data_IF_854953442413
#
_entry.id   IF_854953442413
#
_cell.length_a   1.000
_cell.length_b   1.000
_cell.length_c   1.000
_cell.angle_alpha   90.00
_cell.angle_beta   90.00
_cell.angle_gamma   90.00
#
_symmetry.space_group_name_H-M   'P 1'
#
loop_
_entity.id
_entity.type
_entity.pdbx_description
1 polymer ?
#
# COMPACT_ATOMS: atom_id res chain seq x y z
N UNK A 1 17.80 -1.35 -15.72
CA UNK A 1 16.01 -1.32 -15.39
C UNK A 1 15.33 -2.17 -15.21
N UNK A 2 14.98 -2.72 -14.04
CA UNK A 2 14.45 -3.90 -13.46
C UNK A 2 12.64 -3.42 -13.43
N UNK A 3 12.32 -4.25 -14.06
CA UNK A 3 10.86 -4.17 -13.72
C UNK A 3 9.83 -4.70 -13.04
N UNK A 4 9.21 -4.60 -12.02
CA UNK A 4 8.16 -4.83 -11.04
C UNK A 4 7.11 -6.43 -11.98
N UNK A 5 7.22 -7.20 -12.42
CA UNK A 5 6.10 -8.04 -12.95
C UNK A 5 5.36 -9.02 -11.91
N UNK A 6 4.21 -8.58 -11.59
CA UNK A 6 3.56 -9.08 -10.92
C UNK A 6 4.02 -8.53 -9.02
N UNK A 7 4.49 -7.78 -9.15
CA UNK A 7 5.06 -7.76 -7.60
C UNK A 7 4.70 -6.24 -7.06
N UNK A 8 4.03 -6.27 -6.34
CA UNK A 8 2.69 -5.10 -5.39
C UNK A 8 3.22 -4.73 -4.16
N UNK A 9 4.67 -5.26 -4.07
CA UNK A 9 4.92 -4.78 -2.74
C UNK A 9 5.40 -3.84 -2.71
N UNK A 10 5.29 -2.24 -2.44
CA UNK A 10 5.85 -1.13 -2.83
C UNK A 10 7.57 -1.09 -1.67
N UNK A 11 7.52 -1.62 -0.52
CA UNK A 11 9.11 -1.47 0.02
C UNK A 11 9.70 -2.58 -0.51
N UNK A 12 9.62 -3.36 -1.30
CA UNK A 12 10.43 -4.18 -1.85
C UNK A 12 10.92 -3.80 -3.37
N UNK A 13 10.06 -2.93 -4.09
CA UNK A 13 9.87 -2.47 -5.16
C UNK A 13 11.14 -1.20 -5.09
N UNK A 14 11.22 -0.50 -3.91
CA UNK A 14 11.99 1.21 -3.56
C UNK A 14 13.29 0.25 -2.83
N UNK A 15 13.68 -0.60 -2.12
CA UNK A 15 14.74 -1.58 -1.81
C UNK A 15 15.29 -2.21 -3.01
N UNK A 16 15.22 -2.75 -3.63
CA UNK A 16 15.52 -3.66 -4.62
C UNK A 16 16.06 -3.15 -6.08
N UNK A 17 15.77 -1.36 -5.91
CA UNK A 17 15.64 -0.74 -7.32
C UNK A 17 15.05 -1.21 -8.42
N UNK A 18 13.76 -1.71 -8.48
CA UNK A 18 12.78 -1.68 -9.50
C UNK A 18 12.60 -0.34 -9.83
N UNK A 19 11.96 -0.18 -11.18
CA UNK A 19 11.79 0.78 -11.77
C UNK A 19 9.87 1.45 -11.42
N UNK A 20 10.03 2.17 -10.93
CA UNK A 20 8.51 2.75 -9.98
C UNK A 20 8.68 4.16 -10.90
N UNK A 21 7.14 4.51 -11.00
CA UNK A 21 6.61 5.52 -11.37
C UNK A 21 6.34 6.45 -10.72
N UNK A 22 6.87 7.60 -9.56
CA UNK A 22 6.30 8.14 -8.96
C UNK A 22 5.00 8.95 -8.85
N UNK A 23 3.92 8.57 -8.05
CA UNK A 23 2.68 9.07 -7.89
C UNK A 23 2.40 9.57 -6.36
N UNK A 24 3.45 9.54 -5.33
CA UNK A 24 3.24 9.50 -3.91
C UNK A 24 2.89 11.23 -3.81
N UNK A 25 2.92 12.36 -4.44
CA UNK A 25 2.09 13.66 -4.39
C UNK A 25 0.62 13.62 -4.36
N UNK A 26 -0.14 12.56 -4.48
CA UNK A 26 -1.54 12.45 -4.81
C UNK A 26 -2.23 11.48 -3.41
N UNK A 27 -0.93 10.81 -2.17
CA UNK A 27 -1.16 10.55 -1.29
C UNK A 27 -2.14 12.09 -0.30
N UNK A 28 -1.75 13.05 -0.52
CA UNK A 28 -2.13 14.33 -0.30
C UNK A 28 -3.85 14.80 -0.55
N UNK A 29 -3.92 14.66 -1.78
CA UNK A 29 -5.51 14.60 -2.49
C UNK A 29 -6.33 13.55 -1.77
N UNK A 30 -5.55 12.28 -1.14
CA UNK A 30 -6.39 11.12 -1.30
C UNK A 30 -7.01 11.58 0.36
N UNK A 31 -5.93 12.26 1.08
CA UNK A 31 -6.75 12.80 2.43
C UNK A 31 -7.70 13.70 2.36
N UNK A 32 -7.48 14.05 1.20
CA UNK A 32 -8.72 15.50 1.35
C UNK A 32 -10.23 14.60 0.66
N UNK A 33 -10.28 13.63 0.16
CA UNK A 33 -11.41 13.12 -0.61
C UNK A 33 -12.35 12.79 0.62
N UNK A 34 -11.82 12.21 1.41
CA UNK A 34 -13.14 11.55 2.68
C UNK A 34 -12.13 10.76 3.39
N UNK A 35 -12.84 10.59 4.64
CA UNK A 35 -12.56 9.21 5.85
C UNK A 35 -12.62 8.25 5.21
N UNK A 36 -13.33 7.41 4.42
CA UNK A 36 -13.62 6.57 4.23
C UNK A 36 -13.22 6.08 2.44
N UNK A 37 -12.11 5.42 1.74
CA UNK A 37 -11.82 5.53 0.34
C UNK A 37 -12.62 3.99 0.18
N UNK A 38 -13.10 3.99 -1.17
CA UNK A 38 -13.28 2.91 -1.78
C UNK A 38 -13.00 2.70 -3.16
N UNK A 39 -12.01 2.05 -3.43
CA UNK A 39 -11.55 1.66 -4.81
C UNK A 39 -12.05 0.66 -5.40
N UNK A 40 -12.93 0.59 -6.57
CA UNK A 40 -13.41 0.37 -7.18
C UNK A 40 -12.83 -0.75 -8.56
N UNK A 41 -13.62 -1.69 -8.98
CA UNK A 41 -13.14 -2.02 -10.37
C UNK A 41 -11.91 -1.37 -11.39
N UNK A 42 -11.12 -0.93 -11.93
CA UNK A 42 -10.49 -2.18 -13.04
C UNK A 42 -9.98 -2.98 -12.73
N UNK A 43 -9.38 -4.47 -12.97
CA UNK A 43 -8.20 -5.16 -12.86
C UNK A 43 -6.88 -4.56 -13.84
N UNK A 44 -6.26 -5.54 -12.63
CA UNK A 44 -4.32 -4.67 -12.82
C UNK A 44 -4.44 -3.41 -12.96
N UNK A 45 -5.15 -2.24 -12.15
CA UNK A 45 -5.15 -0.77 -11.94
C UNK A 45 -4.04 -0.43 -10.86
N UNK A 46 -2.92 -1.21 -10.36
CA UNK A 46 -2.09 -1.15 -9.19
C UNK A 46 -2.84 -0.77 -7.93
N UNK A 47 -3.99 -1.06 -7.42
CA UNK A 47 -4.46 -1.11 -5.94
C UNK A 47 -3.82 -1.23 -4.74
N UNK A 48 -3.41 -2.92 -5.61
CA UNK A 48 -2.67 -3.67 -4.49
C UNK A 48 -1.07 -3.32 -4.32
N UNK A 49 -0.44 -2.40 -4.73
CA UNK A 49 0.82 -1.73 -4.55
C UNK A 49 0.05 -0.56 -4.23
N UNK A 50 -0.77 1.20 -4.57
CA UNK A 50 -0.99 1.74 -3.59
C UNK A 50 -1.30 1.50 -2.21
N UNK A 51 -1.87 0.36 -1.90
CA UNK A 51 -2.62 -0.18 -0.62
C UNK A 51 -1.12 -0.37 0.04
N UNK A 52 -0.27 -0.98 -0.48
CA UNK A 52 1.30 -1.37 0.16
C UNK A 52 1.75 -0.12 0.53
N UNK A 53 1.46 1.07 -0.52
CA UNK A 53 2.55 1.98 -0.56
C UNK A 53 1.91 2.80 0.84
N UNK A 54 0.66 2.85 0.53
CA UNK A 54 -0.40 3.87 1.88
C UNK A 54 0.35 3.06 3.45
N UNK A 55 0.07 1.85 3.21
CA UNK A 55 0.71 1.31 4.67
C UNK A 55 1.88 1.33 4.90
N UNK A 56 3.25 1.46 4.50
CA UNK A 56 4.47 1.77 4.65
C UNK A 56 4.45 3.37 4.86
N UNK A 57 3.76 4.19 4.08
CA UNK A 57 3.69 5.80 4.68
C UNK A 57 3.19 5.95 5.92
N UNK A 58 1.49 5.42 6.25
CA UNK A 58 0.98 5.47 7.34
C UNK A 58 1.47 4.85 8.55
N UNK A 59 2.21 3.28 8.80
CA UNK A 59 2.39 3.06 9.92
C UNK A 59 3.52 3.77 10.76
N UNK A 60 3.27 3.45 12.10
CA UNK A 60 3.90 3.63 12.91
C UNK A 60 5.50 3.04 12.83
N UNK A 61 4.92 1.47 12.38
CA UNK A 61 5.99 0.30 12.65
C UNK A 61 7.29 0.59 11.53
N UNK A 62 6.79 2.18 10.66
CA UNK A 62 7.81 1.84 9.57
C UNK A 62 8.19 3.28 9.86
N UNK A 63 8.07 3.81 10.88
CA UNK A 63 8.81 5.16 10.92
C UNK A 63 10.31 5.32 10.33
N UNK A 64 10.89 4.39 11.20
CA UNK A 64 12.65 4.39 11.00
C UNK A 64 13.25 3.86 9.52
N UNK A 65 12.10 3.70 9.02
CA UNK A 65 12.54 3.42 7.40
C UNK A 65 11.77 4.45 6.46
N UNK A 66 11.32 5.93 6.94
CA UNK A 66 10.90 6.65 5.85
C UNK A 66 11.41 7.00 5.18
N UNK A 67 12.97 7.95 5.33
CA UNK A 67 13.95 7.79 4.46
C UNK A 67 14.67 6.94 3.31
N UNK A 68 14.26 6.07 3.92
CA UNK A 68 14.88 4.66 2.77
C UNK A 68 13.41 4.76 1.99
N UNK A 69 12.54 4.22 2.06
CA UNK A 69 11.19 4.08 1.54
C UNK A 69 10.65 5.66 0.65
N UNK A 70 10.85 6.58 1.26
CA UNK A 70 10.14 7.82 0.77
C UNK A 70 10.97 8.91 0.37
N UNK A 71 12.13 9.08 1.15
CA UNK A 71 12.95 10.28 0.98
C UNK A 71 13.11 11.01 -0.54
N UNK A 72 13.55 9.81 -1.40
CA UNK A 72 13.47 10.42 -3.15
C UNK A 72 12.60 10.56 -3.96
N UNK A 73 11.62 10.38 -3.19
CA UNK A 73 9.82 10.59 -3.27
C UNK A 73 9.21 12.04 -3.20
N UNK A 74 8.10 12.29 -3.93
CA UNK A 74 7.22 13.27 -4.08
C UNK A 74 7.20 13.90 -2.58
N UNK A 75 6.45 12.46 -2.00
CA UNK A 75 5.48 12.50 -0.55
C UNK A 75 6.44 12.58 0.27
N UNK A 76 7.69 12.06 0.29
CA UNK A 76 9.02 12.28 1.45
C UNK A 76 9.88 13.66 1.22
N UNK A 77 9.58 14.57 0.10
CA UNK A 77 10.46 15.67 0.36
C UNK A 77 9.26 16.70 0.82
N UNK A 78 7.93 16.17 0.66
CA UNK A 78 6.49 17.09 1.43
C UNK A 78 5.98 16.14 2.04
N UNK A 79 6.26 15.76 3.32
CA UNK A 79 5.52 14.67 3.91
C UNK A 79 4.08 15.42 4.15
N UNK A 80 2.56 14.72 4.53
CA UNK A 80 1.80 15.20 5.35
C UNK A 80 1.87 15.04 7.03
N UNK A 81 1.01 16.03 7.67
CA UNK A 81 1.08 15.45 9.43
C UNK A 81 1.15 14.04 9.39
N UNK A 82 0.51 13.23 8.56
CA UNK A 82 0.10 11.93 9.10
C UNK A 82 1.22 11.03 8.98
N UNK A 83 2.04 11.17 8.25
CA UNK A 83 3.26 10.09 7.70
C UNK A 83 3.21 9.63 9.57
N UNK A 84 3.26 8.15 9.19
CA UNK A 84 4.11 7.01 10.13
C UNK A 84 3.21 7.90 11.68
N UNK A 85 1.82 7.97 11.28
CA UNK A 85 1.15 8.19 12.79
C UNK A 85 -0.02 7.57 13.32
N UNK A 86 -0.04 5.85 12.44
CA UNK A 86 -1.07 4.99 12.65
C UNK A 86 -0.28 3.68 12.61
N UNK A 87 -0.89 2.76 13.61
CA UNK A 87 -1.04 1.82 13.81
C UNK A 87 -2.20 1.05 12.12
N UNK A 88 -1.58 0.35 11.17
CA UNK A 88 -2.38 -0.45 10.61
C UNK A 88 -2.20 -1.73 9.80
N UNK A 89 -3.89 -1.87 10.21
CA UNK A 89 -4.47 -3.51 10.22
C UNK A 89 -4.42 -3.31 8.24
N UNK A 90 -3.87 -4.90 7.74
CA UNK A 90 -3.66 -5.02 6.46
C UNK A 90 -4.98 -6.30 6.63
N UNK A 91 -5.91 -6.38 6.15
CA UNK A 91 -6.39 -7.75 5.71
C UNK A 91 -6.35 -7.96 4.21
N UNK A 92 -6.43 -9.29 4.03
CA UNK A 92 -6.42 -9.65 2.72
C UNK A 92 -6.89 -11.13 2.52
N UNK A 93 -8.23 -10.96 1.79
CA UNK A 93 -8.87 -11.80 1.77
C UNK A 93 -9.15 -12.35 0.52
N UNK A 94 -8.19 -12.11 -0.55
CA UNK A 94 -7.72 -12.38 -1.86
C UNK A 94 -7.38 -14.19 -1.58
N UNK A 95 -7.32 -14.69 -0.70
CA UNK A 95 -7.10 -16.51 -1.20
C UNK A 95 -8.29 -17.03 -0.18
N UNK A 96 -9.65 -16.53 0.70
CA UNK A 96 -10.65 -16.35 1.29
C UNK A 96 -11.24 -17.43 0.09
N UNK A 97 -11.80 -18.72 -0.16
CA UNK A 97 -13.22 -18.92 -1.08
C UNK A 97 -14.30 -18.99 0.03
N UNK A 98 -15.16 -17.81 -0.56
CA UNK A 98 -16.31 -17.42 0.07
C UNK A 98 -17.04 -18.81 -0.25
N UNK A 99 -17.11 -19.74 -0.81
CA UNK A 99 -17.89 -20.71 -1.05
C UNK A 99 -18.27 -22.27 -0.48
N UNK A 100 -18.70 -22.59 0.36
CA UNK A 100 -18.96 -23.64 0.99
C UNK A 100 -20.06 -23.43 2.18
N UNK A 101 -19.75 -24.77 3.25
CA UNK A 101 -20.10 -24.49 4.82
C UNK A 101 -19.35 -23.84 5.42
N UNK A 102 -20.21 -23.17 6.82
CA UNK A 102 -19.23 -22.34 7.73
C UNK A 102 -17.88 -23.08 8.15
N UNK A 103 -17.82 -24.69 8.22
CA UNK A 103 -16.86 -25.80 8.33
C UNK A 103 -15.95 -25.59 7.43
N UNK A 104 -15.86 -25.36 6.05
CA UNK A 104 -15.01 -25.35 5.05
C UNK A 104 -14.37 -23.69 4.57
N UNK A 105 -15.35 -22.44 5.33
CA UNK A 105 -14.60 -21.54 5.32
C UNK A 105 -13.94 -21.32 6.73
N UNK A 106 -14.19 -21.75 7.57
CA UNK A 106 -13.30 -21.43 9.15
C UNK A 106 -12.03 -22.55 9.19
N UNK A 107 -11.53 -23.37 7.98
CA UNK A 107 -10.62 -23.55 7.58
C UNK A 107 -9.35 -22.91 6.51
N UNK A 108 -10.32 -22.22 5.65
CA UNK A 108 -9.27 -21.03 4.74
C UNK A 108 -8.82 -19.84 5.30
N UNK A 109 -9.44 -19.32 6.55
CA UNK A 109 -8.54 -18.15 7.44
C UNK A 109 -7.32 -18.84 7.76
#
# INVERSE_FOLDING_TARGET
>A
MKFPYGLCDFQRIIREGYFYVDRTERIRQLEDVGETLLFLRPRRFGKSLLLSMLQNYYDVARAGEFETLFGQLAIGQNPTPLHNRYFILKWDFSCVDPYGSVTEIKRSL
#
